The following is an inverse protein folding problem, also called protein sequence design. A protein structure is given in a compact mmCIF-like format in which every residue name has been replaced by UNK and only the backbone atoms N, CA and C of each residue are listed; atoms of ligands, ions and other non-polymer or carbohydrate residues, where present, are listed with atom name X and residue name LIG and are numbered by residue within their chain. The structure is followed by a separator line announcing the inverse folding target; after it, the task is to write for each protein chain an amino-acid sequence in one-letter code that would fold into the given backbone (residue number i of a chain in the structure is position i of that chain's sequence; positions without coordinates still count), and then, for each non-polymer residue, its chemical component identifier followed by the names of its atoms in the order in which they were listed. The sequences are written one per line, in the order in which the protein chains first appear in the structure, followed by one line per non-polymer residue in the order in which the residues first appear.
data_IF_373467554345
#
_entry.id   IF_373467554345
#
_cell.length_a   1.000
_cell.length_b   1.000
_cell.length_c   1.000
_cell.angle_alpha   90.00
_cell.angle_beta   90.00
_cell.angle_gamma   90.00
#
_symmetry.space_group_name_H-M   'P 1'
#
loop_
_entity.id
_entity.type
_entity.pdbx_description
1 polymer ?
#
# COMPACT_ATOMS: atom_id res chain seq x y z
N UNK A 1 29.05 3.87 60.04
CA UNK A 1 28.68 2.92 59.35
C UNK A 1 27.86 2.65 57.87
N UNK A 2 28.60 4.04 57.03
CA UNK A 2 28.05 4.22 55.75
C UNK A 2 28.80 3.40 54.34
N UNK A 3 29.68 2.59 54.58
CA UNK A 3 30.20 2.55 53.67
C UNK A 3 29.56 1.16 52.24
N UNK A 4 28.49 0.27 52.82
CA UNK A 4 28.28 -1.08 52.77
C UNK A 4 27.16 -0.69 51.28
N UNK A 5 26.56 0.86 51.17
CA UNK A 5 25.52 0.69 50.06
C UNK A 5 25.72 1.61 48.66
N UNK A 6 26.99 2.27 48.68
CA UNK A 6 27.35 2.67 47.87
C UNK A 6 28.28 1.40 46.53
N UNK A 7 28.87 0.24 47.07
CA UNK A 7 29.56 0.10 46.49
C UNK A 7 28.48 -1.18 45.70
N UNK A 8 27.81 -1.90 46.63
CA UNK A 8 26.69 -2.35 45.61
C UNK A 8 25.64 -2.20 44.34
N UNK A 9 25.45 -0.29 45.07
CA UNK A 9 24.72 -0.11 43.88
C UNK A 9 25.51 0.33 42.36
N UNK A 10 26.64 0.65 42.55
CA UNK A 10 27.51 0.56 41.82
C UNK A 10 27.91 -0.73 40.82
N UNK A 11 28.24 -2.25 41.97
CA UNK A 11 28.25 -3.36 40.51
C UNK A 11 27.02 -3.90 40.17
N UNK A 12 25.23 -3.61 40.54
CA UNK A 12 24.16 -3.77 40.27
C UNK A 12 23.82 -2.61 38.66
N UNK A 13 24.49 -1.58 38.84
CA UNK A 13 24.30 -0.95 37.74
C UNK A 13 25.86 -1.34 36.44
N UNK A 14 26.45 -1.44 36.92
CA UNK A 14 27.69 -1.88 36.21
C UNK A 14 27.30 -3.80 35.50
N UNK A 15 26.36 -4.19 36.00
CA UNK A 15 25.85 -5.66 35.58
C UNK A 15 24.50 -5.39 34.77
N UNK A 16 23.54 -4.64 34.93
CA UNK A 16 23.37 -4.04 33.96
C UNK A 16 23.14 -3.95 33.25
N UNK A 17 24.16 -2.53 32.61
CA UNK A 17 24.82 -2.13 31.54
C UNK A 17 25.57 -2.93 30.67
N UNK A 18 26.48 -3.87 31.32
CA UNK A 18 26.93 -5.03 30.39
C UNK A 18 26.09 -5.63 30.04
N UNK A 19 25.06 -6.66 31.05
CA UNK A 19 23.74 -6.96 30.41
C UNK A 19 22.87 -6.73 28.76
N UNK A 20 22.89 -5.02 28.83
CA UNK A 20 22.61 -4.64 27.92
C UNK A 20 23.49 -4.38 26.73
N UNK A 21 24.38 -4.30 26.76
CA UNK A 21 25.68 -3.86 25.89
C UNK A 21 25.76 -5.37 25.10
N UNK A 22 25.69 -6.30 25.77
CA UNK A 22 26.11 -7.42 25.78
C UNK A 22 24.68 -8.49 24.91
N UNK A 23 23.58 -7.66 24.82
CA UNK A 23 22.35 -8.30 24.48
C UNK A 23 22.56 -8.31 22.86
N UNK A 24 22.19 -9.88 22.65
CA UNK A 24 22.60 -10.15 21.42
C UNK A 24 21.27 -9.46 20.43
N UNK A 25 21.78 -8.88 19.15
CA UNK A 25 19.81 -8.16 18.55
C UNK A 25 19.53 -9.60 17.67
N UNK A 26 18.23 -9.19 17.89
CA UNK A 26 17.27 -10.41 17.24
C UNK A 26 17.76 -10.45 15.77
N UNK A 27 18.21 -11.57 15.50
CA UNK A 27 18.28 -11.55 13.41
C UNK A 27 16.99 -11.33 12.79
N UNK A 28 15.63 -12.29 13.59
CA UNK A 28 14.29 -12.06 13.08
C UNK A 28 13.21 -11.69 13.65
N UNK A 29 11.83 -11.00 13.14
CA UNK A 29 11.34 -10.67 13.58
C UNK A 29 9.81 -11.76 13.01
N UNK A 30 9.00 -11.52 13.92
CA UNK A 30 7.56 -12.28 13.45
C UNK A 30 7.16 -10.95 13.60
N UNK A 31 6.19 -11.06 12.12
CA UNK A 31 5.36 -10.11 11.65
C UNK A 31 4.40 -10.92 11.20
N UNK A 32 3.37 -9.95 11.22
CA UNK A 32 2.08 -10.03 10.38
C UNK A 32 1.38 -9.32 9.13
N UNK A 33 1.01 -9.79 8.07
CA UNK A 33 0.46 -9.34 7.17
C UNK A 33 -0.94 -8.61 7.11
N UNK A 34 -0.66 -7.28 6.83
CA UNK A 34 -2.48 -6.23 6.83
C UNK A 34 -3.06 -6.75 6.08
N UNK A 35 -2.48 -7.37 4.70
CA UNK A 35 -3.86 -8.22 3.64
C UNK A 35 -4.47 -9.12 3.89
N UNK A 36 -3.60 -10.18 4.35
CA UNK A 36 -4.53 -11.73 4.67
C UNK A 36 -4.29 -11.89 6.23
N UNK A 37 -3.43 -11.24 6.91
CA UNK A 37 -3.29 -11.53 8.08
C UNK A 37 -2.98 -12.73 8.79
N UNK A 38 -2.05 -13.26 7.85
CA UNK A 38 -0.89 -14.49 7.98
C UNK A 38 0.26 -14.39 8.78
N UNK A 39 0.82 -14.42 9.88
CA UNK A 39 2.15 -14.36 10.37
C UNK A 39 3.15 -14.64 9.75
N UNK A 40 4.33 -14.34 9.61
CA UNK A 40 5.43 -14.69 9.38
C UNK A 40 6.73 -14.66 10.03
N UNK A 41 7.62 -15.23 9.39
CA UNK A 41 9.14 -14.71 10.12
C UNK A 41 9.99 -13.91 9.02
N UNK A 42 10.55 -13.19 9.16
CA UNK A 42 11.46 -11.84 8.32
C UNK A 42 13.04 -11.90 8.77
N UNK A 43 14.09 -11.38 8.22
CA UNK A 43 14.87 -10.70 8.87
C UNK A 43 14.64 -9.32 9.73
N UNK A 44 15.07 -9.05 10.93
CA UNK A 44 14.29 -8.43 11.77
C UNK A 44 14.82 -6.85 10.97
N UNK A 45 15.72 -6.47 10.05
CA UNK A 45 16.04 -5.49 9.27
C UNK A 45 14.76 -5.31 7.68
N UNK A 46 13.79 -6.44 7.77
CA UNK A 46 13.12 -6.03 6.72
C UNK A 46 11.63 -6.24 7.34
N UNK A 47 11.43 -5.81 8.46
CA UNK A 47 9.72 -6.00 9.30
C UNK A 47 9.15 -5.20 8.84
N UNK A 48 9.73 -4.27 8.28
CA UNK A 48 8.77 -3.64 7.73
C UNK A 48 9.43 -2.78 6.15
N UNK A 49 9.71 -4.08 5.68
CA UNK A 49 9.59 -4.17 4.04
C UNK A 49 9.94 -5.38 3.70
N UNK A 50 8.70 -6.13 3.10
CA UNK A 50 8.63 -7.28 2.83
C UNK A 50 7.34 -7.55 2.14
N UNK A 51 7.68 -8.52 1.11
CA UNK A 51 6.13 -9.43 0.19
C UNK A 51 5.95 -10.00 0.84
N UNK A 52 4.20 -10.35 1.42
CA UNK A 52 3.92 -11.29 1.57
C UNK A 52 3.74 -13.07 1.33
N UNK A 53 4.51 -14.63 1.80
CA UNK A 53 4.15 -15.64 1.04
C UNK A 53 3.31 -15.95 1.11
N UNK A 54 2.24 -16.07 1.40
CA UNK A 54 1.07 -15.87 1.70
C UNK A 54 0.12 -15.16 0.05
N UNK A 55 0.29 -14.08 0.01
CA UNK A 55 -0.76 -13.04 -0.63
C UNK A 55 0.28 -12.21 -1.69
N UNK A 56 1.20 -12.32 -1.70
CA UNK A 56 2.75 -11.42 -2.91
C UNK A 56 2.18 -9.56 -2.22
N UNK A 57 1.22 -9.57 -1.30
CA UNK A 57 1.19 -8.18 -0.99
C UNK A 57 2.25 -7.25 -0.39
N UNK A 58 2.93 -6.57 -0.66
CA UNK A 58 4.23 -5.79 -0.18
C UNK A 58 3.71 -5.50 1.42
N UNK A 59 4.59 -4.83 2.19
CA UNK A 59 3.92 -4.56 3.82
C UNK A 59 5.15 -4.02 4.42
N UNK A 60 5.06 -2.64 4.00
CA UNK A 60 6.13 -1.84 4.51
C UNK A 60 5.48 -0.47 4.39
N UNK A 61 5.50 0.34 5.15
CA UNK A 61 4.48 1.39 6.20
C UNK A 61 4.95 3.05 6.42
N UNK A 62 4.90 3.90 6.22
CA UNK A 62 5.59 5.07 7.19
C UNK A 62 4.72 5.15 8.42
N UNK A 63 4.63 6.08 9.42
CA UNK A 63 3.92 6.24 10.21
C UNK A 63 2.32 6.55 9.89
N UNK A 64 2.08 7.63 9.06
CA UNK A 64 1.19 7.88 8.12
C UNK A 64 -0.21 6.90 7.84
N UNK A 65 0.67 5.72 7.79
CA UNK A 65 0.22 4.60 6.92
C UNK A 65 0.32 4.84 5.51
N UNK A 66 0.80 5.66 4.59
CA UNK A 66 1.44 5.25 3.22
C UNK A 66 2.36 4.47 3.13
N UNK A 67 2.41 3.64 1.83
CA UNK A 67 3.86 2.90 1.71
C UNK A 67 4.93 3.67 1.68
N UNK A 68 5.95 2.81 2.48
CA UNK A 68 7.31 3.21 2.68
C UNK A 68 8.13 3.55 1.25
N UNK A 69 7.48 3.34 -0.01
CA UNK A 69 8.27 2.72 -1.10
C UNK A 69 7.44 3.02 -2.44
N UNK A 70 7.36 3.74 -3.02
CA UNK A 70 6.40 3.72 -4.51
C UNK A 70 6.43 2.75 -4.94
N UNK A 71 4.60 2.10 -5.28
CA UNK A 71 4.29 1.57 -5.80
C UNK A 71 3.87 1.56 -7.08
N UNK A 72 4.56 1.93 -8.80
CA UNK A 72 4.49 2.05 -9.62
C UNK A 72 2.98 1.39 -10.37
N UNK A 73 2.95 0.37 -9.92
CA UNK A 73 1.54 -0.58 -10.97
C UNK A 73 -0.21 0.59 -9.82
N UNK A 74 0.34 1.22 -8.80
CA UNK A 74 -0.93 1.43 -8.79
C UNK A 74 -1.69 2.82 -9.12
N UNK A 75 -0.31 3.58 -10.05
CA UNK A 75 -0.70 4.71 -10.93
C UNK A 75 -0.15 4.13 -12.78
N UNK A 76 0.23 3.17 -13.11
CA UNK A 76 0.68 2.73 -14.26
C UNK A 76 -0.02 1.90 -14.72
N UNK A 77 -1.14 1.83 -15.28
CA UNK A 77 -2.14 0.63 -15.34
C UNK A 77 -1.09 -0.84 -16.55
N UNK A 78 -0.13 -0.12 -17.54
CA UNK A 78 0.69 -1.22 -18.04
C UNK A 78 1.35 -2.21 -17.12
N UNK A 79 1.68 -1.67 -15.72
CA UNK A 79 2.45 -2.79 -14.59
C UNK A 79 1.51 -3.22 -13.88
N UNK A 80 0.23 -3.07 -14.31
CA UNK A 80 -0.92 -4.24 -13.24
C UNK A 80 -0.63 -5.44 -14.20
N UNK A 81 -1.20 -6.73 -13.12
CA UNK A 81 -1.26 -8.06 -14.01
C UNK A 81 -2.63 -7.96 -14.57
N UNK A 82 -2.98 -8.45 -15.43
CA UNK A 82 -4.36 -8.42 -15.87
C UNK A 82 -5.11 -9.66 -14.88
N UNK A 83 -6.34 -9.41 -14.36
CA UNK A 83 -7.21 -10.23 -13.50
C UNK A 83 -8.26 -10.48 -14.45
N UNK A 84 -8.51 -11.48 -15.49
CA UNK A 84 -9.68 -12.14 -15.77
C UNK A 84 -10.56 -12.50 -14.55
N UNK A 85 -12.00 -11.96 -14.39
CA UNK A 85 -12.45 -12.81 -13.29
C UNK A 85 -12.70 -13.86 -13.72
N UNK A 86 -12.01 -15.30 -14.43
CA UNK A 86 -12.48 -16.33 -14.44
C UNK A 86 -11.65 -17.39 -13.51
N UNK A 87 -11.88 -18.45 -13.20
CA UNK A 87 -11.31 -19.01 -12.22
C UNK A 87 -9.73 -19.71 -12.83
N UNK A 88 -8.89 -19.85 -12.09
CA UNK A 88 -7.90 -19.83 -13.09
C UNK A 88 -7.84 -21.57 -13.33
N UNK A 89 -7.76 -22.03 -14.17
CA UNK A 89 -7.27 -23.33 -14.22
C UNK A 89 -5.55 -23.27 -14.13
N UNK A 90 -4.84 -24.09 -13.89
CA UNK A 90 -3.96 -24.14 -13.57
C UNK A 90 -2.42 -24.78 -14.37
N UNK A 91 -1.85 -23.44 -15.10
CA UNK A 91 -1.32 -23.71 -16.62
C UNK A 91 0.08 -22.67 -16.04
N UNK A 92 1.01 -22.87 -16.41
CA UNK A 92 2.54 -21.89 -16.20
C UNK A 92 1.98 -20.14 -16.45
N UNK A 93 2.05 -19.50 -15.56
CA UNK A 93 1.77 -18.25 -15.90
C UNK A 93 3.40 -17.53 -17.20
N UNK A 94 2.81 -17.82 -18.93
CA UNK A 94 3.15 -16.85 -19.13
C UNK A 94 2.85 -15.53 -19.13
N UNK A 95 3.39 -14.53 -19.05
CA UNK A 95 3.30 -12.84 -18.75
C UNK A 95 2.29 -12.46 -19.56
N UNK A 96 0.83 -12.75 -19.74
CA UNK A 96 0.10 -12.94 -20.94
C UNK A 96 -0.67 -11.24 -20.63
N UNK A 97 0.69 -10.76 -21.98
CA UNK A 97 0.00 -9.06 -21.71
C UNK A 97 -0.62 -9.16 -21.96
N UNK A 98 -1.63 -7.78 -21.55
CA UNK A 98 -3.46 -8.00 -21.61
C UNK A 98 -3.04 -6.96 -22.83
N UNK A 99 -4.27 -7.92 -23.87
CA UNK A 99 -4.57 -6.90 -24.83
C UNK A 99 -5.38 -6.05 -25.02
N UNK A 100 -5.13 -5.03 -24.42
CA UNK A 100 -6.07 -3.75 -24.15
C UNK A 100 -6.08 -2.92 -25.48
N UNK A 101 -7.42 -3.87 -26.11
CA UNK A 101 -7.91 -2.80 -26.63
C UNK A 101 -8.97 -2.35 -26.38
N UNK A 102 -8.87 -0.92 -26.48
CA UNK A 102 -9.18 0.54 -25.52
C UNK A 102 -10.97 0.12 -25.78
N UNK A 103 -11.71 -0.38 -24.82
CA UNK A 103 -12.88 -0.26 -24.65
C UNK A 103 -13.39 1.30 -24.76
N UNK A 104 -12.46 2.48 -24.70
CA UNK A 104 -13.13 3.66 -24.56
C UNK A 104 -12.36 4.44 -25.90
N UNK A 105 -12.37 5.48 -26.55
CA UNK A 105 -12.24 5.94 -27.69
C UNK A 105 -10.94 6.83 -26.76
N UNK A 106 -10.40 7.31 -27.96
CA UNK A 106 -8.65 8.18 -27.09
C UNK A 106 -9.43 9.14 -25.95
N UNK A 107 -10.43 9.80 -26.63
CA UNK A 107 -10.64 11.18 -26.17
C UNK A 107 -11.03 11.05 -24.60
N UNK A 108 -11.79 10.10 -24.32
CA UNK A 108 -12.71 9.14 -23.03
C UNK A 108 -11.59 8.98 -21.94
N UNK A 109 -10.98 7.89 -22.90
CA UNK A 109 -9.60 7.26 -22.08
C UNK A 109 -8.80 8.24 -21.29
N UNK A 110 -8.79 9.40 -22.09
CA UNK A 110 -7.26 10.54 -21.38
C UNK A 110 -8.41 11.41 -20.28
N UNK A 111 -9.76 11.50 -20.90
CA UNK A 111 -10.23 11.98 -19.77
C UNK A 111 -10.91 11.44 -18.48
N UNK A 112 -10.56 10.00 -18.74
CA UNK A 112 -10.71 9.02 -17.54
C UNK A 112 -9.50 9.10 -16.50
N UNK A 113 -8.33 9.09 -17.65
CA UNK A 113 -7.67 9.50 -16.85
C UNK A 113 -6.81 10.97 -15.92
N UNK A 114 -7.18 11.17 -16.65
CA UNK A 114 -7.48 12.98 -15.92
C UNK A 114 -8.53 12.93 -14.63
N UNK A 115 -9.72 12.69 -14.91
CA UNK A 115 -10.71 12.68 -13.86
C UNK A 115 -9.67 11.64 -12.67
N UNK A 116 -9.16 10.54 -12.58
CA UNK A 116 -8.64 10.15 -11.94
C UNK A 116 -7.43 10.65 -11.55
N UNK A 117 -6.66 11.74 -12.11
CA UNK A 117 -5.64 12.57 -11.44
C UNK A 117 -6.12 13.63 -10.50
N UNK A 118 -7.19 14.12 -10.92
CA UNK A 118 -7.78 15.58 -10.36
C UNK A 118 -8.28 14.65 -9.38
N UNK A 119 -8.80 13.57 -9.49
CA UNK A 119 -9.35 13.03 -7.76
C UNK A 119 -8.50 12.99 -6.97
N UNK A 120 -7.54 12.31 -7.23
CA UNK A 120 -6.46 11.76 -6.19
C UNK A 120 -5.55 12.71 -5.67
N UNK A 121 -5.52 14.07 -6.43
CA UNK A 121 -5.17 15.22 -5.79
C UNK A 121 -6.20 16.21 -4.98
N UNK A 122 -7.18 15.72 -4.78
CA UNK A 122 -8.44 16.18 -3.89
C UNK A 122 -7.47 16.90 -2.79
N UNK A 123 -7.88 17.93 -2.28
CA UNK A 123 -7.24 18.13 -0.89
C UNK A 123 -8.73 19.13 -0.61
N UNK A 124 -9.53 18.54 1.24
CA UNK A 124 -10.68 19.42 1.63
C UNK A 124 -9.98 20.91 2.03
N UNK A 125 -11.15 21.55 2.35
CA UNK A 125 -11.16 23.12 2.87
C UNK A 125 -11.03 23.22 4.12
N UNK A 126 -12.08 21.99 4.65
CA UNK A 126 -12.43 21.75 5.82
C UNK A 126 -12.61 20.34 5.83
N UNK A 127 -12.16 19.62 6.91
CA UNK A 127 -12.30 18.46 6.88
C UNK A 127 -13.42 17.89 7.66
N UNK A 128 -13.99 18.65 8.38
CA UNK A 128 -15.81 18.58 9.15
C UNK A 128 -16.51 18.41 7.78
N UNK A 129 -16.21 18.90 6.54
CA UNK A 129 -17.19 18.69 5.42
C UNK A 129 -16.91 18.34 4.46
N UNK A 130 -15.63 17.32 4.70
CA UNK A 130 -15.00 16.56 3.80
C UNK A 130 -15.78 15.85 3.05
N UNK A 131 -16.67 14.85 3.25
CA UNK A 131 -17.59 14.07 2.45
C UNK A 131 -18.90 15.31 2.07
N UNK A 132 -19.00 16.29 2.16
CA UNK A 132 -20.18 16.73 1.28
C UNK A 132 -19.20 17.41 -0.23
N UNK A 133 -17.85 17.80 0.47
CA UNK A 133 -16.97 18.67 -0.51
C UNK A 133 -16.04 17.51 -1.79
N UNK A 134 -16.15 16.53 -1.12
CA UNK A 134 -15.65 15.64 -2.15
C UNK A 134 -16.58 14.99 -2.89
N UNK A 135 -17.54 14.61 -2.79
CA UNK A 135 -18.94 14.23 -3.56
C UNK A 135 -18.97 15.49 -4.63
N UNK A 136 -19.41 16.82 -3.89
CA UNK A 136 -19.24 17.47 -5.01
C UNK A 136 -18.25 17.73 -6.14
N UNK A 137 -17.36 17.52 -5.64
CA UNK A 137 -15.73 17.56 -6.56
C UNK A 137 -16.03 16.50 -7.43
N UNK A 138 -16.49 15.16 -6.83
CA UNK A 138 -16.91 14.25 -7.55
C UNK A 138 -17.89 14.24 -9.17
N UNK A 139 -18.96 14.63 -8.43
CA UNK A 139 -20.14 15.46 -9.07
C UNK A 139 -19.14 15.92 -10.31
N UNK A 140 -19.07 17.30 -10.40
CA UNK A 140 -18.20 18.09 -11.10
C UNK A 140 -17.45 17.32 -11.92
N UNK A 141 -16.29 16.56 -11.81
CA UNK A 141 -15.28 15.93 -12.51
C UNK A 141 -16.08 14.68 -13.73
N UNK A 142 -17.45 14.07 -12.77
CA UNK A 142 -18.30 13.13 -13.54
C UNK A 142 -18.80 13.76 -14.91
N UNK A 143 -19.10 15.47 -14.42
CA UNK A 143 -19.69 16.62 -15.32
C UNK A 143 -19.06 16.67 -16.52
N UNK A 144 -17.57 17.03 -16.34
CA UNK A 144 -16.31 18.09 -16.78
C UNK A 144 -15.74 16.38 -17.82
N UNK A 145 -15.77 15.50 -17.41
CA UNK A 145 -15.19 14.36 -18.32
C UNK A 145 -16.22 13.36 -18.94
N UNK A 146 -17.35 13.45 -18.99
CA UNK A 146 -18.40 12.81 -19.40
C UNK A 146 -18.12 12.40 -20.88
N UNK A 147 -18.58 10.89 -20.55
CA UNK A 147 -18.17 9.48 -21.64
C UNK A 147 -18.94 10.40 -23.02
N UNK A 148 -18.50 10.23 -24.13
CA UNK A 148 -19.21 10.08 -25.23
C UNK A 148 -20.17 9.13 -25.11
N UNK A 149 -21.58 9.28 -25.66
CA UNK A 149 -22.78 8.48 -25.89
C UNK A 149 -22.14 6.71 -26.01
N UNK A 150 -21.43 6.67 -27.69
CA UNK A 150 -20.98 5.20 -27.84
C UNK A 150 -20.04 4.43 -26.76
N UNK A 151 -19.17 5.10 -26.03
CA UNK A 151 -18.24 4.74 -25.15
C UNK A 151 -19.52 4.15 -23.12
N UNK A 152 -20.11 5.44 -23.57
CA UNK A 152 -20.90 5.52 -22.07
C UNK A 152 -21.72 3.89 -22.52
N UNK A 153 -22.39 3.60 -23.26
CA UNK A 153 -23.23 2.41 -23.84
C UNK A 153 -22.24 1.08 -24.16
N UNK A 154 -21.39 1.42 -23.95
CA UNK A 154 -20.11 0.16 -24.02
C UNK A 154 -19.49 -0.33 -22.82
N UNK A 155 -19.39 1.28 -22.07
CA UNK A 155 -19.02 0.35 -20.66
C UNK A 155 -20.44 0.34 -20.02
N UNK A 156 -21.72 0.86 -20.34
CA UNK A 156 -23.15 -0.11 -19.66
C UNK A 156 -23.46 -1.40 -19.96
N UNK A 157 -22.72 -2.35 -21.42
CA UNK A 157 -23.06 -3.51 -21.65
C UNK A 157 -22.26 -4.52 -21.26
N UNK A 158 -20.95 -3.55 -20.51
CA UNK A 158 -19.72 -4.83 -19.85
C UNK A 158 -20.48 -5.47 -18.21
#
# INVERSE_FOLDING_TARGET
MYSGFGATAVFAGGALVYKIATRKKPTHASVNCWFCNQNTVVPYGNRNCWDCPNCDQYNGFQENGDYNKPIPAQYMEHLNHGVSGSPQSETPKSLQWVNCQMLLCRKCNNNQSTKIKQLASYIPRDDENYDEEIEAFKHHLEQTFKLCRPCQTAVEYY
#
